data_IF_627983965872
#
_entry.id   IF_627983965872
#
_cell.length_a   1.000
_cell.length_b   1.000
_cell.length_c   1.000
_cell.angle_alpha   90.00
_cell.angle_beta   90.00
_cell.angle_gamma   90.00
#
_symmetry.space_group_name_H-M   'P 1'
#
loop_
_entity.id
_entity.type
_entity.pdbx_description
1 polymer ?
#
# COMPACT_ATOMS: atom_id res chain seq x y z
N UNK A 1 9.80 5.55 -3.03
CA UNK A 1 8.85 6.67 -2.82
C UNK A 1 7.15 5.58 -2.81
N UNK A 2 7.39 4.29 -3.13
CA UNK A 2 6.63 3.68 -2.61
C UNK A 2 6.34 2.98 -0.82
N UNK A 3 7.41 2.57 -0.40
CA UNK A 3 7.85 2.97 1.10
C UNK A 3 7.35 3.99 2.12
N UNK A 4 7.35 5.20 1.24
CA UNK A 4 7.08 5.79 2.17
C UNK A 4 4.90 6.12 2.26
N UNK A 5 5.15 5.20 1.11
CA UNK A 5 2.97 5.03 0.97
C UNK A 5 2.55 3.90 1.57
N UNK A 6 3.19 2.90 1.87
CA UNK A 6 3.43 2.00 2.36
C UNK A 6 3.16 2.31 4.42
N UNK A 7 4.17 2.99 5.00
CA UNK A 7 4.15 3.62 5.77
C UNK A 7 2.88 4.42 6.52
N UNK A 8 2.64 5.41 4.88
CA UNK A 8 1.55 6.55 5.11
C UNK A 8 0.33 5.86 5.19
N UNK A 9 -0.10 4.75 5.00
CA UNK A 9 -0.78 3.58 4.99
C UNK A 9 -1.10 3.11 6.21
N UNK A 10 0.54 2.56 6.85
CA UNK A 10 0.26 2.06 7.95
C UNK A 10 -0.15 2.33 9.00
N UNK A 11 0.11 4.09 9.08
CA UNK A 11 -0.15 4.73 10.10
C UNK A 11 -1.31 5.25 9.68
N UNK A 12 -2.09 5.31 8.81
CA UNK A 12 -3.45 6.04 8.89
C UNK A 12 -4.66 4.69 8.97
N UNK A 13 -4.26 3.50 8.56
CA UNK A 13 -4.60 2.30 9.34
C UNK A 13 -4.64 1.78 10.50
N UNK A 14 -3.02 1.76 11.41
CA UNK A 14 -3.03 1.44 12.62
C UNK A 14 -2.80 -0.30 12.02
N UNK A 15 -2.70 -0.60 11.02
CA UNK A 15 -2.54 -2.24 10.86
C UNK A 15 -1.64 -2.50 10.29
N UNK A 16 -0.39 -3.24 10.34
CA UNK A 16 0.51 -4.21 9.61
C UNK A 16 -0.13 -4.37 8.29
N UNK A 17 0.81 -3.53 6.85
CA UNK A 17 0.42 -3.97 5.65
C UNK A 17 0.45 -5.76 5.30
N UNK A 18 -0.47 -6.14 4.35
CA UNK A 18 -0.81 -7.38 3.75
C UNK A 18 -0.92 -8.19 5.00
N UNK A 19 -1.60 -7.89 6.21
CA UNK A 19 -1.33 -9.24 7.40
C UNK A 19 -1.97 -10.40 6.88
N UNK A 20 -3.35 -10.15 6.44
CA UNK A 20 -4.17 -11.64 5.60
C UNK A 20 -3.15 -12.26 4.46
N UNK A 21 -2.08 -12.03 4.16
CA UNK A 21 -1.36 -12.66 3.75
C UNK A 21 -0.67 -13.72 3.98
N UNK A 22 -0.70 -15.39 3.63
CA UNK A 22 0.28 -16.04 3.62
C UNK A 22 1.73 -16.08 3.34
N UNK A 23 2.67 -16.29 4.35
CA UNK A 23 4.00 -16.15 4.36
C UNK A 23 4.90 -16.48 3.41
N UNK A 24 4.31 -16.77 2.51
CA UNK A 24 5.31 -16.87 0.81
C UNK A 24 5.75 -15.72 0.90
N UNK A 25 6.59 -15.45 0.57
CA UNK A 25 7.50 -14.07 0.66
C UNK A 25 7.66 -13.78 -0.68
N UNK A 26 7.80 -14.90 -1.31
CA UNK A 26 7.59 -14.77 -3.16
C UNK A 26 6.17 -14.55 -3.93
N UNK A 27 5.60 -14.78 -3.57
CA UNK A 27 4.51 -14.81 -4.35
C UNK A 27 3.30 -13.50 -3.83
N UNK A 28 4.04 -12.87 -2.84
CA UNK A 28 3.07 -11.55 -2.07
C UNK A 28 4.05 -10.48 -2.91
N UNK A 29 5.36 -10.93 -2.99
CA UNK A 29 6.53 -9.68 -3.93
C UNK A 29 5.88 -9.84 -5.06
N UNK A 30 5.55 -10.82 -5.85
CA UNK A 30 4.91 -10.86 -7.28
C UNK A 30 4.04 -10.22 -7.51
N UNK A 31 2.77 -10.32 -6.25
CA UNK A 31 1.71 -9.58 -6.74
C UNK A 31 1.58 -8.70 -6.27
N UNK A 32 2.74 -7.75 -5.37
CA UNK A 32 3.42 -6.10 -5.35
C UNK A 32 3.80 -5.52 -6.64
N UNK A 33 4.52 -6.41 -6.75
CA UNK A 33 5.02 -5.98 -8.18
C UNK A 33 4.03 -6.18 -9.62
N UNK A 34 3.25 -6.87 -9.26
CA UNK A 34 2.14 -6.53 -10.49
C UNK A 34 1.02 -5.87 -10.22
N UNK A 35 0.93 -4.73 -9.31
CA UNK A 35 0.01 -4.02 -8.58
C UNK A 35 -0.78 -4.22 -7.60
N UNK A 36 -0.39 -5.04 -6.96
CA UNK A 36 -1.49 -5.32 -5.72
C UNK A 36 -0.86 -4.24 -4.45
N UNK A 37 -2.48 -3.58 -4.24
CA UNK A 37 -2.05 -2.44 -2.68
C UNK A 37 -2.86 -2.82 -1.64
N UNK A 38 -2.54 -2.32 -0.45
CA UNK A 38 -3.47 -2.33 1.09
C UNK A 38 -4.81 -1.58 0.73
N UNK A 39 -6.07 -2.25 0.60
CA UNK A 39 -6.90 -1.47 0.82
C UNK A 39 -7.71 -0.51 1.74
N UNK A 40 -7.55 0.84 1.23
CA UNK A 40 -8.00 2.03 1.05
C UNK A 40 -8.88 2.27 2.50
N UNK A 41 -8.96 2.67 3.23
CA UNK A 41 -10.05 2.90 4.51
C UNK A 41 -10.81 4.06 4.32
N UNK A 42 -11.94 4.37 3.64
CA UNK A 42 -12.56 5.42 3.56
C UNK A 42 -13.03 6.79 4.41
N UNK A 43 -11.99 6.48 5.87
CA UNK A 43 -11.99 7.65 6.51
C UNK A 43 -10.84 8.38 6.22
N UNK A 44 -10.03 8.74 5.61
CA UNK A 44 -8.93 9.14 5.40
C UNK A 44 -9.54 10.15 4.69
N UNK A 45 -8.41 11.73 5.02
CA UNK A 45 -8.54 12.45 4.59
C UNK A 45 -8.32 12.37 2.48
N UNK A 46 -8.66 13.05 1.76
CA UNK A 46 -9.17 12.85 0.18
C UNK A 46 -7.74 13.17 -0.13
N UNK A 47 -7.39 14.40 0.26
CA UNK A 47 -5.90 14.66 -0.19
C UNK A 47 -4.44 13.86 0.27
N UNK A 48 -4.26 13.35 1.48
CA UNK A 48 -3.16 12.31 2.07
C UNK A 48 -4.10 11.21 1.06
N UNK A 49 -5.19 10.53 0.94
CA UNK A 49 -5.81 9.25 -0.19
C UNK A 49 -4.33 9.48 -0.95
N UNK A 50 -4.98 10.62 -2.03
CA UNK A 50 -4.61 10.85 -3.11
C UNK A 50 -2.96 11.16 -3.28
N UNK A 51 -2.14 11.61 -1.90
CA UNK A 51 -0.72 11.65 -2.34
C UNK A 51 -0.21 10.31 -1.85
N UNK A 52 -0.68 9.33 -0.85
CA UNK A 52 -0.76 8.18 -0.85
C UNK A 52 -0.68 7.48 -2.54
N UNK A 53 -1.79 7.42 -3.18
CA UNK A 53 -1.97 7.05 -4.14
C UNK A 53 -0.65 6.85 -5.30
N UNK A 54 -0.20 8.17 -5.22
CA UNK A 54 0.48 8.69 -6.17
C UNK A 54 2.26 8.23 -6.14
N UNK A 55 2.15 8.09 -4.30
CA UNK A 55 3.09 7.60 -3.96
C UNK A 55 3.63 5.89 -4.08
N UNK A 56 2.76 5.45 -4.29
CA UNK A 56 2.85 3.78 -4.49
C UNK A 56 2.06 3.07 -5.92
N UNK A 57 2.44 4.27 -6.95
CA UNK A 57 1.62 3.59 -8.45
C UNK A 57 2.61 2.24 -8.52
N UNK A 58 2.36 1.62 -9.09
CA UNK A 58 2.96 0.82 -10.04
C UNK A 58 4.03 1.11 -11.25
N UNK A 59 3.39 1.78 -11.86
CA UNK A 59 4.24 2.73 -13.26
C UNK A 59 5.25 3.89 -12.24
N UNK A 60 5.91 3.50 -12.42
CA UNK A 60 7.07 4.79 -12.10
C UNK A 60 7.14 5.92 -12.65
N UNK A 61 6.84 5.93 -13.80
CA UNK A 61 6.85 6.95 -15.22
C UNK A 61 5.71 8.04 -14.99
#
# INVERSE_FOLDING_TARGET
>A
IYSIAILMWEISSGYSPFIDYEHDDYELAMNIINGMRPEIMSDIPLEYKNLMVQCWDADPL
#
